data_IF_613024986112
#
_entry.id   IF_613024986112
#
_cell.length_a   1.000
_cell.length_b   1.000
_cell.length_c   1.000
_cell.angle_alpha   90.00
_cell.angle_beta   90.00
_cell.angle_gamma   90.00
#
_symmetry.space_group_name_H-M   'P 1'
#
loop_
_entity.id
_entity.type
_entity.pdbx_description
1 polymer ?
#
# COMPACT_ATOMS: atom_id res chain seq x y z
N UNK A 1 11.93 -4.28 -8.23
CA UNK A 1 12.22 -2.91 -7.86
C UNK A 1 13.54 -3.26 -6.84
N UNK A 2 14.00 -1.86 -7.25
CA UNK A 2 15.73 -1.97 -6.71
C UNK A 2 15.50 -1.66 -4.98
N UNK A 3 14.57 -1.14 -4.42
CA UNK A 3 14.62 -0.18 -3.03
C UNK A 3 13.55 -1.11 -2.28
N UNK A 4 14.38 -1.88 -1.40
CA UNK A 4 13.46 -2.50 -0.50
C UNK A 4 12.57 -2.17 0.89
N UNK A 5 11.25 -2.55 0.68
CA UNK A 5 10.41 -2.37 2.33
C UNK A 5 9.83 -3.10 2.71
N UNK A 6 10.21 -2.80 3.87
CA UNK A 6 9.97 -4.32 4.80
C UNK A 6 8.72 -3.65 5.81
N UNK A 7 7.52 -4.26 5.37
CA UNK A 7 6.39 -4.49 6.14
C UNK A 7 6.58 -5.99 7.39
N UNK A 8 6.35 -5.37 8.80
CA UNK A 8 6.12 -6.65 9.50
C UNK A 8 5.22 -5.31 10.38
N UNK A 9 4.67 -7.01 11.27
CA UNK A 9 3.82 -6.56 12.48
C UNK A 9 4.43 -7.12 13.89
N UNK A 10 4.65 -5.65 14.77
CA UNK A 10 5.08 -5.58 15.88
C UNK A 10 4.23 -5.28 16.53
N UNK A 11 3.50 -6.71 17.57
CA UNK A 11 2.35 -6.36 18.55
C UNK A 11 1.19 -6.06 17.48
N UNK A 12 0.19 -4.90 17.86
CA UNK A 12 -0.98 -4.36 17.57
C UNK A 12 -0.23 -2.94 16.65
N UNK A 13 1.22 -2.55 15.93
CA UNK A 13 1.57 -2.16 15.20
C UNK A 13 2.19 -2.39 14.12
N UNK A 14 2.15 -2.22 12.95
CA UNK A 14 2.71 -2.30 12.14
C UNK A 14 3.80 -1.23 11.75
N UNK A 15 4.91 -2.02 11.66
CA UNK A 15 6.63 -1.64 11.14
C UNK A 15 6.60 -1.43 9.92
N UNK A 16 6.89 -0.20 9.44
CA UNK A 16 7.81 0.13 8.24
C UNK A 16 9.00 0.75 7.92
N UNK A 17 9.93 0.02 7.35
CA UNK A 17 11.55 0.04 7.30
C UNK A 17 12.17 0.52 5.79
N UNK A 18 12.43 1.07 5.38
CA UNK A 18 12.66 1.60 3.56
C UNK A 18 14.58 2.21 4.07
N UNK A 19 15.14 1.51 3.94
CA UNK A 19 16.88 1.80 3.99
C UNK A 19 16.81 3.02 3.32
N UNK A 20 18.38 3.72 3.43
CA UNK A 20 18.83 5.14 2.54
C UNK A 20 19.30 4.35 1.51
N UNK A 21 19.12 5.05 0.49
CA UNK A 21 19.75 5.20 -1.02
C UNK A 21 20.12 6.30 -2.04
N UNK A 22 21.01 6.32 -1.47
CA UNK A 22 21.45 7.89 -2.42
C UNK A 22 21.93 7.76 -3.55
N UNK A 23 21.64 6.93 -4.17
CA UNK A 23 21.42 6.60 -5.78
C UNK A 23 19.98 6.91 -6.33
N UNK A 24 19.28 7.03 -5.74
CA UNK A 24 17.76 7.65 -5.53
C UNK A 24 17.31 8.67 -5.62
N UNK A 25 16.35 9.40 -5.84
CA UNK A 25 15.78 10.39 -5.79
C UNK A 25 14.64 10.50 -4.84
N UNK A 26 14.46 11.47 -3.55
CA UNK A 26 13.79 11.62 -2.51
C UNK A 26 11.85 10.59 -3.14
N UNK A 27 11.15 10.40 -2.73
CA UNK A 27 9.79 10.01 -2.99
C UNK A 27 8.95 9.99 -2.18
N UNK A 28 7.27 10.26 -2.29
CA UNK A 28 5.92 9.48 -1.77
C UNK A 28 6.07 8.50 -1.19
N UNK A 29 6.06 7.93 -0.02
CA UNK A 29 5.28 6.69 0.82
C UNK A 29 3.83 7.11 0.75
N UNK A 30 3.21 6.29 0.40
CA UNK A 30 1.94 6.28 0.09
C UNK A 30 1.58 4.36 0.64
N UNK A 31 0.42 4.85 2.08
CA UNK A 31 -0.34 3.32 2.55
C UNK A 31 -1.66 3.80 1.82
N UNK A 32 -1.12 2.21 1.28
CA UNK A 32 -2.77 1.76 0.29
C UNK A 32 -3.55 0.72 1.29
N UNK A 33 -5.48 0.66 1.13
CA UNK A 33 -5.56 -0.56 1.96
C UNK A 33 -5.81 -1.17 0.82
N UNK A 34 -6.72 -1.99 0.67
CA UNK A 34 -7.48 -3.00 -0.02
C UNK A 34 -8.31 -4.33 0.35
N UNK A 35 -9.20 -4.57 -0.78
CA UNK A 35 -9.87 -6.42 -0.26
C UNK A 35 -8.87 -7.27 -1.31
N UNK A 36 -8.50 -7.91 -0.41
CA UNK A 36 -7.96 -9.22 -1.39
C UNK A 36 -9.22 -9.83 -2.13
N UNK A 37 -10.39 -10.26 -1.41
CA UNK A 37 -11.57 -10.35 -2.57
C UNK A 37 -12.79 -9.58 -2.23
N UNK A 38 -13.62 -9.09 -3.52
CA UNK A 38 -14.82 -8.51 -3.28
C UNK A 38 -15.75 -9.84 -4.08
N UNK A 39 -16.32 -10.92 -3.45
CA UNK A 39 -17.44 -11.28 -4.57
C UNK A 39 -18.72 -10.11 -4.63
N UNK A 40 -18.71 -9.69 -5.71
CA UNK A 40 -19.73 -9.11 -6.61
C UNK A 40 -21.04 -10.00 -6.59
N UNK A 41 -21.96 -10.08 -6.26
CA UNK A 41 -23.75 -11.20 -6.89
C UNK A 41 -24.08 -9.93 -7.83
N UNK A 42 -23.51 -10.66 -9.30
CA UNK A 42 -24.25 -9.72 -10.30
C UNK A 42 -26.11 -10.34 -10.44
N UNK A 43 -26.82 -9.16 -9.77
CA UNK A 43 -28.31 -9.47 -9.61
C UNK A 43 -29.04 -9.50 -10.74
N UNK A 44 -28.76 -8.20 -11.97
CA UNK A 44 -29.34 -8.31 -13.08
C UNK A 44 -29.05 -7.52 -14.49
N UNK A 45 -29.35 -8.34 -15.65
CA UNK A 45 -28.00 -7.94 -16.80
C UNK A 45 -27.96 -9.22 -17.41
N UNK A 46 -27.15 -9.13 -18.68
CA UNK A 46 -27.01 -10.15 -19.23
C UNK A 46 -25.86 -10.95 -18.45
N UNK A 47 -25.08 -10.10 -17.57
CA UNK A 47 -24.40 -11.16 -16.91
C UNK A 47 -25.12 -11.81 -15.52
N UNK A 48 -26.28 -11.24 -15.28
CA UNK A 48 -26.90 -12.28 -14.41
C UNK A 48 -26.50 -13.54 -13.89
N UNK A 49 -26.21 -13.48 -12.63
CA UNK A 49 -25.84 -15.36 -12.28
C UNK A 49 -24.17 -15.78 -12.69
N UNK A 50 -23.48 -15.10 -13.21
CA UNK A 50 -21.84 -14.63 -13.07
C UNK A 50 -21.26 -14.08 -11.45
N UNK A 51 -20.76 -14.69 -10.83
CA UNK A 51 -19.81 -14.54 -9.73
C UNK A 51 -18.39 -14.09 -10.60
N UNK A 52 -18.39 -12.16 -10.42
CA UNK A 52 -16.82 -11.94 -10.81
C UNK A 52 -16.18 -11.41 -9.23
N UNK A 53 -15.09 -12.16 -9.43
CA UNK A 53 -14.47 -11.79 -8.00
C UNK A 53 -12.86 -10.89 -8.92
N UNK A 54 -13.34 -10.12 -7.89
CA UNK A 54 -12.25 -8.46 -8.03
C UNK A 54 -11.43 -8.97 -6.67
N UNK A 55 -10.08 -8.75 -7.28
CA UNK A 55 -9.09 -9.38 -5.99
C UNK A 55 -8.18 -7.46 -6.17
N UNK A 56 -7.93 -7.76 -4.96
CA UNK A 56 -7.19 -6.28 -4.59
C UNK A 56 -7.82 -5.03 -4.96
N UNK A 57 -9.33 -4.75 -4.54
CA UNK A 57 -9.91 -3.79 -4.78
C UNK A 57 -9.22 -2.55 -3.72
N UNK A 58 -8.63 -1.73 -4.16
CA UNK A 58 -8.15 -0.51 -2.89
C UNK A 58 -9.58 0.21 -2.15
N UNK A 59 -9.67 0.08 -0.81
CA UNK A 59 -10.56 0.79 -0.16
C UNK A 59 -9.83 2.27 0.28
N UNK A 60 -8.80 2.32 0.44
CA UNK A 60 -8.15 4.10 0.64
C UNK A 60 -6.69 3.90 0.13
N UNK A 61 -6.03 5.66 -0.24
CA UNK A 61 -4.72 5.56 -0.58
C UNK A 61 -4.59 7.21 0.69
N UNK A 62 -3.37 6.66 1.63
CA UNK A 62 -3.11 8.08 2.21
C UNK A 62 -1.11 7.69 2.30
N UNK A 63 -0.64 9.30 2.00
CA UNK A 63 0.47 9.85 2.56
C UNK A 63 0.86 9.43 3.54
N UNK A 64 2.17 8.79 3.95
CA UNK A 64 3.10 8.81 5.16
C UNK A 64 3.64 9.47 5.52
N UNK A 65 4.18 10.50 4.71
CA UNK A 65 5.19 11.28 4.51
C UNK A 65 6.50 11.22 3.13
N UNK A 66 7.40 12.19 2.75
CA UNK A 66 8.13 12.07 1.86
C UNK A 66 9.44 10.71 2.65
N UNK A 67 10.15 9.71 1.83
CA UNK A 67 11.03 9.08 1.94
C UNK A 67 12.07 10.00 1.68
N UNK A 68 13.10 10.36 2.47
CA UNK A 68 14.54 11.29 2.15
C UNK A 68 15.08 10.28 1.42
N UNK A 69 16.25 9.81 0.26
CA UNK A 69 16.93 9.12 -0.30
C UNK A 69 18.58 9.10 0.45
N UNK A 70 19.02 10.07 1.59
CA UNK A 70 19.93 10.50 2.83
C UNK A 70 20.04 9.41 4.03
N UNK A 71 18.84 9.37 3.74
CA UNK A 71 18.44 9.00 5.62
C UNK A 71 17.63 7.67 5.74
N UNK A 72 16.53 7.39 4.69
CA UNK A 72 15.48 6.30 4.63
C UNK A 72 14.08 6.80 5.50
N UNK A 73 13.66 5.53 6.13
CA UNK A 73 12.41 6.14 6.65
C UNK A 73 12.31 4.75 7.35
N UNK A 74 11.84 4.73 9.06
CA UNK A 74 11.21 4.15 9.88
C UNK A 74 10.27 4.35 10.42
N UNK A 75 8.60 3.53 9.96
CA UNK A 75 7.31 4.12 10.92
C UNK A 75 6.79 2.75 11.81
N UNK A 76 5.96 3.90 12.40
CA UNK A 76 5.04 2.68 13.01
C UNK A 76 3.52 3.07 13.10
N UNK A 77 2.80 2.00 12.55
CA UNK A 77 1.53 2.78 12.48
C UNK A 77 -0.19 1.57 13.16
N UNK A 78 -0.69 1.48 14.08
CA UNK A 78 -1.80 1.16 14.82
C UNK A 78 -2.25 0.52 13.82
N UNK A 79 -2.38 -0.88 13.69
CA UNK A 79 -2.81 -1.38 12.41
C UNK A 79 -4.97 -1.44 12.72
N UNK A 80 -5.25 -1.59 14.22
CA UNK A 80 -6.66 -1.34 13.82
C UNK A 80 -6.86 0.19 13.37
N UNK A 81 -6.36 1.43 13.29
CA UNK A 81 -6.65 2.58 12.62
C UNK A 81 -6.07 2.40 11.02
N UNK A 82 -5.05 1.85 10.62
CA UNK A 82 -4.70 1.88 9.57
C UNK A 82 -5.62 0.29 8.33
N UNK A 83 -6.68 -0.36 9.38
CA UNK A 83 -7.42 -0.94 8.97
C UNK A 83 -8.81 -0.68 9.11
N UNK A 84 -9.04 0.31 9.53
CA UNK A 84 -10.39 1.09 10.37
C UNK A 84 -11.72 0.20 9.54
N UNK A 85 -11.82 0.14 8.13
CA UNK A 85 -12.25 -0.51 6.88
C UNK A 85 -12.57 -2.15 6.99
N UNK A 86 -13.82 -2.21 6.40
CA UNK A 86 -13.53 -3.77 5.70
C UNK A 86 -12.47 -4.49 4.64
N UNK A 87 -11.21 -3.61 4.90
CA UNK A 87 -9.84 -3.82 4.61
C UNK A 87 -9.21 -4.92 4.59
N UNK A 88 -8.73 -5.58 3.83
CA UNK A 88 -7.96 -6.94 4.14
C UNK A 88 -6.85 -7.27 4.33
N UNK A 89 -6.07 -6.11 3.66
CA UNK A 89 -4.95 -6.06 2.67
C UNK A 89 -4.39 -4.38 3.35
N UNK A 90 -2.71 -4.00 3.30
CA UNK A 90 -2.23 -2.98 3.39
C UNK A 90 -1.07 -3.42 2.18
N UNK A 91 -1.04 -2.50 1.59
CA UNK A 91 0.33 -1.85 0.77
C UNK A 91 0.73 -0.61 0.83
N UNK A 92 2.35 -1.47 1.15
CA UNK A 92 3.31 0.34 1.19
C UNK A 92 3.75 0.61 -0.69
N UNK A 93 4.09 1.50 -0.44
CA UNK A 93 4.19 2.07 -1.55
C UNK A 93 5.43 3.43 -1.57
N UNK A 94 6.55 3.09 -2.02
CA UNK A 94 7.60 4.58 -2.33
C UNK A 94 7.68 4.92 -3.60
N UNK A 95 6.89 5.95 -4.35
CA UNK A 95 6.74 6.40 -5.26
C UNK A 95 7.28 7.84 -5.61
N UNK A 96 8.42 7.72 -7.11
CA UNK A 96 8.72 8.92 -7.46
C UNK A 96 7.24 9.83 -7.83
N UNK A 97 7.54 11.50 -7.59
CA UNK A 97 6.76 12.28 -7.78
C UNK A 97 7.40 12.95 -9.43
N UNK A 98 6.64 13.01 -10.57
CA UNK A 98 7.03 13.33 -12.08
C UNK A 98 6.11 14.59 -12.61
N UNK A 99 6.64 15.69 -12.19
CA UNK A 99 5.84 16.71 -12.27
C UNK A 99 4.40 16.96 -11.89
N UNK A 100 4.38 16.75 -10.81
CA UNK A 100 2.66 16.67 -9.98
C UNK A 100 2.10 15.39 -10.60
N UNK A 101 2.40 14.37 -11.28
CA UNK A 101 1.69 13.14 -12.07
C UNK A 101 2.83 11.83 -10.76
N UNK A 102 2.05 10.89 -10.72
CA UNK A 102 2.63 9.48 -10.41
C UNK A 102 3.90 8.97 -11.32
N UNK A 103 5.16 9.07 -10.82
CA UNK A 103 6.22 8.94 -11.38
C UNK A 103 6.36 6.88 -11.21
N UNK A 104 7.74 6.21 -11.34
CA UNK A 104 7.70 5.01 -11.32
C UNK A 104 7.97 4.95 -9.42
N UNK A 105 7.40 3.24 -9.19
CA UNK A 105 7.61 3.11 -8.17
C UNK A 105 8.76 2.42 -7.65
N UNK A 106 9.36 3.37 -6.92
CA UNK A 106 10.39 2.63 -6.46
C UNK A 106 11.08 1.17 -5.77
N UNK A 107 9.93 0.83 -4.77
CA UNK A 107 9.71 -0.06 -4.11
C UNK A 107 8.44 -0.05 -3.62
N UNK A 108 7.82 -1.11 -2.89
CA UNK A 108 6.63 -1.55 -2.74
C UNK A 108 6.45 -3.18 -1.92
N UNK A 109 5.73 -3.18 -0.52
CA UNK A 109 5.78 -4.15 0.37
C UNK A 109 4.17 -4.28 0.51
N UNK A 110 3.84 -5.66 0.61
CA UNK A 110 2.25 -6.04 1.57
C UNK A 110 2.30 -6.51 2.43
N UNK A 111 1.05 -6.06 3.40
CA UNK A 111 0.75 -7.16 4.57
C UNK A 111 -0.81 -7.33 4.72
N UNK A 112 -0.85 -8.33 4.87
CA UNK A 112 -1.88 -8.92 5.17
C UNK A 112 -2.45 -10.04 6.66
N UNK A 113 -2.80 -9.77 7.63
CA UNK A 113 -3.11 -9.51 9.09
C UNK A 113 -2.98 -11.14 9.32
#
# INVERSE_FOLDING_TARGET
MPLPVNVSRDGDMLKVTIPADRSLADAVVWLVTYLDRSEIAIDKGENAGKTMVYTQVVTNRQVLGMWESASGASLKLPIPEVLADRSTGIAVLVQQEDHGLPGPILGAAAFEP
#
